data_IF_219324224822
#
_entry.id   IF_219324224822
#
_cell.length_a   1.000
_cell.length_b   1.000
_cell.length_c   1.000
_cell.angle_alpha   90.00
_cell.angle_beta   90.00
_cell.angle_gamma   90.00
#
_symmetry.space_group_name_H-M   'P 1'
#
loop_
_entity.id
_entity.type
_entity.pdbx_description
1 polymer ?
#
# COMPACT_ATOMS: atom_id res chain seq x y z
N UNK A 1 -2.01 10.00 7.32
CA UNK A 1 -1.73 8.18 7.77
C UNK A 1 -2.64 7.74 7.27
N UNK A 2 -2.25 6.48 7.17
CA UNK A 2 -3.08 5.40 6.71
C UNK A 2 -4.76 5.63 7.40
N UNK A 3 -5.35 5.81 6.19
CA UNK A 3 -7.03 5.58 7.32
C UNK A 3 -7.71 4.27 7.88
N UNK A 4 -6.75 3.49 6.77
CA UNK A 4 -7.24 2.10 7.78
C UNK A 4 -6.22 1.74 9.06
N UNK A 5 -5.56 2.01 9.49
CA UNK A 5 -4.64 2.25 10.73
C UNK A 5 -5.64 2.66 11.86
N UNK A 6 -4.90 1.38 12.73
CA UNK A 6 -6.37 1.64 13.78
C UNK A 6 -5.20 2.62 15.04
N UNK A 7 -6.02 3.40 15.53
CA UNK A 7 -5.50 4.51 16.92
C UNK A 7 -5.61 3.69 18.42
N UNK A 8 -4.75 3.59 18.81
CA UNK A 8 -4.51 3.50 20.92
C UNK A 8 -3.80 4.61 21.41
N UNK A 9 -4.18 5.10 22.09
CA UNK A 9 -4.37 5.72 23.28
C UNK A 9 -3.53 7.52 22.14
N UNK A 10 -4.09 7.34 21.44
CA UNK A 10 -3.65 8.76 20.15
C UNK A 10 -2.36 8.51 19.33
N UNK A 11 -1.90 6.96 19.55
CA UNK A 11 -0.42 6.35 18.84
C UNK A 11 -1.10 5.51 17.48
N UNK A 12 -0.64 5.48 16.52
CA UNK A 12 -1.20 5.12 15.34
C UNK A 12 -0.17 3.15 15.77
N UNK A 13 -1.07 2.64 15.23
CA UNK A 13 -0.54 1.32 15.28
C UNK A 13 -0.35 0.94 13.80
N UNK A 14 0.73 1.23 13.44
CA UNK A 14 1.34 1.04 12.19
C UNK A 14 1.67 -0.70 11.67
N UNK A 15 1.43 -1.35 12.49
CA UNK A 15 1.29 -2.82 12.68
C UNK A 15 0.18 -3.58 12.17
N UNK A 16 -1.12 -2.74 12.42
CA UNK A 16 -2.24 -3.00 12.47
C UNK A 16 -3.64 -2.42 11.44
N UNK A 17 -3.93 -3.06 10.76
CA UNK A 17 -5.32 -2.90 9.94
C UNK A 17 -6.53 -2.94 10.54
N UNK A 18 -7.49 -1.40 10.65
CA UNK A 18 -8.56 -1.44 11.18
C UNK A 18 -9.30 -2.03 9.92
N UNK A 19 -10.47 -3.28 10.36
CA UNK A 19 -11.02 -4.51 9.65
C UNK A 19 -12.18 -3.58 8.66
N UNK A 20 -12.52 -2.41 9.62
CA UNK A 20 -14.34 -1.85 9.56
C UNK A 20 -13.67 -1.35 8.38
N UNK A 21 -13.23 0.14 8.42
CA UNK A 21 -12.41 0.67 7.73
C UNK A 21 -12.15 0.31 6.67
N UNK A 22 -11.35 -0.75 6.52
CA UNK A 22 -10.61 -1.54 5.24
C UNK A 22 -11.82 -2.14 4.47
N UNK A 23 -12.97 -2.50 5.12
CA UNK A 23 -14.41 -2.95 4.60
C UNK A 23 -14.60 -1.71 3.51
N UNK A 24 -15.25 -0.64 4.34
CA UNK A 24 -15.68 0.54 4.08
C UNK A 24 -14.60 1.06 2.82
N UNK A 25 -13.39 1.46 2.93
CA UNK A 25 -12.38 1.55 2.06
C UNK A 25 -12.83 1.01 0.78
N UNK A 26 -12.73 -0.85 0.94
CA UNK A 26 -12.85 -1.75 -0.13
C UNK A 26 -14.64 -1.43 -1.00
N UNK A 27 -15.43 -1.26 0.01
CA UNK A 27 -17.07 -1.51 -1.25
C UNK A 27 -17.04 0.21 -1.54
N UNK A 28 -16.81 1.28 -0.78
CA UNK A 28 -17.05 2.70 -1.16
C UNK A 28 -15.59 2.92 -2.16
N UNK A 29 -14.70 2.52 -2.96
CA UNK A 29 -14.04 2.41 -3.36
C UNK A 29 -13.18 3.77 -2.50
N UNK A 30 -12.86 3.95 -1.38
CA UNK A 30 -11.97 4.91 -0.83
C UNK A 30 -10.58 4.58 -0.24
N UNK A 31 -9.88 5.18 -1.20
CA UNK A 31 -7.97 5.15 -0.68
C UNK A 31 -7.53 4.78 0.49
N UNK A 32 -7.10 4.22 0.96
CA UNK A 32 -7.04 3.09 2.46
C UNK A 32 -5.86 4.71 3.30
N UNK A 33 -5.22 5.38 2.71
CA UNK A 33 -4.39 6.28 3.36
C UNK A 33 -5.29 7.61 3.54
N UNK A 34 -5.99 8.29 2.74
CA UNK A 34 -6.45 9.59 2.80
C UNK A 34 -7.96 9.58 3.27
N UNK A 35 -8.65 8.03 2.85
CA UNK A 35 -10.12 7.79 2.84
C UNK A 35 -10.52 8.64 2.20
N UNK A 36 -10.42 9.48 0.64
CA UNK A 36 -10.85 9.90 -0.12
C UNK A 36 -11.23 9.23 -1.23
N UNK A 37 -12.30 9.39 -2.11
CA UNK A 37 -13.08 8.48 -2.99
C UNK A 37 -11.95 8.29 -4.20
N UNK A 38 -11.20 7.26 -4.88
CA UNK A 38 -10.70 7.01 -5.81
C UNK A 38 -11.23 7.19 -6.88
N UNK A 39 -10.70 7.84 -7.98
CA UNK A 39 -11.26 7.98 -9.46
C UNK A 39 -11.91 6.42 -10.08
N UNK A 40 -12.06 6.27 -11.09
CA UNK A 40 -12.59 5.16 -12.15
C UNK A 40 -11.60 5.04 -12.81
N UNK A 41 -10.56 4.20 -12.65
CA UNK A 41 -9.67 3.73 -13.47
C UNK A 41 -8.18 2.96 -12.85
N UNK A 42 -7.13 3.23 -12.43
CA UNK A 42 -5.78 2.67 -12.04
C UNK A 42 -5.96 3.69 -10.26
N UNK A 43 -5.62 1.74 -9.37
CA UNK A 43 -5.24 2.00 -8.51
C UNK A 43 -3.84 1.70 -7.65
N UNK A 44 -3.72 2.00 -6.93
CA UNK A 44 -2.09 1.74 -6.11
C UNK A 44 -2.40 1.47 -5.06
N UNK A 45 -0.50 0.45 -4.74
CA UNK A 45 -0.37 -0.20 -3.79
C UNK A 45 0.86 -0.31 -3.68
N UNK A 46 1.87 -0.33 -2.38
CA UNK A 46 3.11 -0.65 -2.24
C UNK A 46 3.12 -2.08 -2.33
N UNK A 47 4.28 -2.84 -2.79
CA UNK A 47 4.51 -3.74 -3.37
C UNK A 47 5.77 -4.04 -2.69
N UNK A 48 6.26 -5.09 -1.95
CA UNK A 48 7.17 -5.87 -1.17
C UNK A 48 8.52 -6.34 -2.32
N UNK A 49 9.56 -6.27 -2.07
CA UNK A 49 10.79 -6.73 -2.71
C UNK A 49 10.51 -8.15 -3.36
N UNK A 50 9.84 -9.10 -3.31
CA UNK A 50 9.75 -10.17 -3.94
C UNK A 50 8.53 -10.11 -4.78
N UNK A 51 7.15 -9.49 -4.56
CA UNK A 51 6.37 -9.25 -5.69
C UNK A 51 6.92 -7.94 -6.74
N UNK A 52 8.02 -7.26 -5.89
CA UNK A 52 8.33 -5.83 -7.01
C UNK A 52 8.95 -6.83 -8.35
N UNK A 53 10.11 -7.41 -8.21
CA UNK A 53 10.84 -8.21 -8.88
C UNK A 53 10.42 -9.33 -9.76
N UNK A 54 8.98 -9.90 -8.88
CA UNK A 54 7.87 -10.83 -9.93
C UNK A 54 7.46 -10.12 -11.05
N UNK A 55 7.20 -8.72 -10.90
CA UNK A 55 6.35 -8.06 -11.89
C UNK A 55 7.35 -7.44 -12.63
N UNK A 56 8.41 -6.85 -12.15
CA UNK A 56 9.52 -6.36 -13.06
C UNK A 56 9.83 -7.63 -14.27
N UNK A 57 10.34 -8.98 -13.95
CA UNK A 57 10.20 -10.06 -14.77
C UNK A 57 9.23 -10.04 -15.71
N UNK A 58 8.15 -10.24 -15.49
CA UNK A 58 6.66 -10.21 -16.02
C UNK A 58 7.09 -9.00 -17.56
N UNK A 59 7.06 -7.75 -16.30
CA UNK A 59 7.31 -6.74 -17.52
C UNK A 59 8.36 -6.85 -18.73
N UNK A 60 9.45 -7.15 -18.16
CA UNK A 60 10.97 -7.37 -19.15
C UNK A 60 10.51 -8.13 -19.84
N UNK A 61 9.96 -9.51 -19.56
CA UNK A 61 9.13 -10.63 -20.87
C UNK A 61 8.40 -10.54 -21.31
N UNK A 62 7.95 -9.33 -21.33
CA UNK A 62 6.33 -8.87 -22.48
C UNK A 62 5.24 -9.42 -21.79
N UNK A 63 5.38 -10.16 -20.51
CA UNK A 63 3.93 -11.66 -20.22
C UNK A 63 2.97 -9.98 -19.32
N UNK A 64 2.16 -10.64 -19.17
CA UNK A 64 0.85 -10.23 -18.02
C UNK A 64 1.66 -10.37 -16.66
N UNK A 65 1.63 -9.57 -15.67
CA UNK A 65 1.76 -10.12 -14.25
C UNK A 65 0.54 -10.69 -13.71
N UNK A 66 0.33 -11.36 -13.36
CA UNK A 66 -1.08 -12.09 -13.01
C UNK A 66 -0.64 -12.37 -10.87
N UNK A 67 -0.84 -11.51 -10.18
CA UNK A 67 -1.13 -12.17 -8.85
C UNK A 67 -2.09 -13.16 -8.38
N UNK A 68 -2.13 -13.94 -8.67
CA UNK A 68 -3.38 -14.55 -7.38
C UNK A 68 -3.06 -14.74 -5.68
N UNK A 69 -2.10 -14.31 -5.23
CA UNK A 69 -2.46 -14.12 -3.78
C UNK A 69 -2.80 -13.00 -3.89
N UNK A 70 -3.67 -13.36 -3.14
CA UNK A 70 -4.08 -11.94 -2.15
C UNK A 70 -3.49 -11.00 -1.04
N UNK A 71 -3.76 -9.93 -0.60
CA UNK A 71 -3.37 -9.04 0.35
C UNK A 71 -4.05 -8.49 1.26
N UNK A 72 -3.83 -8.13 2.30
CA UNK A 72 -4.69 -7.53 3.55
C UNK A 72 -4.26 -5.77 2.72
N UNK A 73 -3.35 -5.50 2.04
CA UNK A 73 -3.59 -3.65 1.76
C UNK A 73 -4.20 -3.30 0.69
N UNK A 74 -5.23 -2.41 1.47
CA UNK A 74 -5.84 -1.93 1.01
C UNK A 74 -5.20 -1.09 -0.68
N UNK A 75 -6.44 -0.38 -1.32
CA UNK A 75 -5.83 0.22 -2.50
C UNK A 75 -5.56 1.52 -2.21
N UNK A 76 -4.90 2.24 -3.04
CA UNK A 76 -4.90 4.37 -2.74
C UNK A 76 -4.52 4.92 -3.96
N UNK A 77 -4.61 5.94 -3.78
CA UNK A 77 -4.02 7.27 -4.90
C UNK A 77 -2.48 6.78 -5.56
N UNK A 78 -2.07 7.46 -6.59
CA UNK A 78 -0.58 7.44 -6.76
C UNK A 78 -0.08 8.08 -5.88
N UNK A 79 -0.19 9.44 -5.09
CA UNK A 79 0.38 10.02 -4.47
C UNK A 79 0.42 9.61 -3.40
N UNK A 80 -0.56 8.76 -2.81
CA UNK A 80 -0.65 8.35 -1.54
C UNK A 80 0.32 7.42 -1.08
N UNK A 81 0.48 6.55 -2.30
CA UNK A 81 1.25 5.51 -2.30
C UNK A 81 2.59 5.80 -2.63
N UNK A 82 2.84 6.82 -3.50
CA UNK A 82 4.16 7.21 -3.54
C UNK A 82 5.04 7.92 -1.90
N UNK A 83 3.63 8.59 -1.66
CA UNK A 83 4.05 9.18 -0.22
C UNK A 83 4.22 8.09 1.35
N UNK A 84 3.24 7.05 1.12
CA UNK A 84 3.28 6.14 2.13
C UNK A 84 4.51 4.99 1.68
N UNK A 85 5.39 5.03 0.81
CA UNK A 85 6.51 4.55 0.43
C UNK A 85 7.78 5.11 0.89
N UNK A 86 7.98 6.19 1.06
CA UNK A 86 9.11 7.24 1.47
C UNK A 86 8.37 7.01 3.23
N UNK A 87 7.75 7.55 3.60
CA UNK A 87 7.80 8.01 4.99
C UNK A 87 7.14 6.31 5.87
N UNK A 88 6.71 5.14 5.62
CA UNK A 88 6.20 4.41 6.47
C UNK A 88 7.28 3.64 6.89
N UNK A 89 8.06 3.91 8.24
CA UNK A 89 9.03 2.91 8.78
C UNK A 89 9.53 1.27 8.10
N UNK A 90 8.25 1.03 8.05
CA UNK A 90 8.73 -0.33 7.17
C UNK A 90 8.68 -0.48 5.54
N UNK A 91 8.82 0.58 5.04
CA UNK A 91 8.40 1.04 3.68
C UNK A 91 9.89 1.32 2.95
N UNK A 92 10.03 2.35 3.63
CA UNK A 92 11.17 3.70 3.48
C UNK A 92 12.45 3.17 3.98
N UNK A 93 12.77 1.93 5.01
CA UNK A 93 13.63 1.59 5.50
C UNK A 93 14.11 0.26 4.95
N UNK A 94 15.37 0.43 4.63
CA UNK A 94 15.69 -1.51 3.86
C UNK A 94 15.31 -2.64 4.42
N UNK A 95 15.98 -2.17 6.17
CA UNK A 95 15.97 -3.20 6.97
C UNK A 95 14.94 -3.45 7.78
N UNK A 96 13.54 -2.80 7.82
CA UNK A 96 12.72 -2.43 8.35
C UNK A 96 11.78 -4.28 8.02
N UNK A 97 11.71 -4.29 9.67
CA UNK A 97 10.71 -5.44 9.86
C UNK A 97 9.57 -5.41 10.54
N UNK A 98 8.51 -6.05 10.55
CA UNK A 98 7.55 -5.93 11.59
C UNK A 98 7.89 -6.65 12.43
N UNK A 99 8.11 -5.88 13.79
CA UNK A 99 7.50 -6.66 15.11
C UNK A 99 6.30 -7.62 15.35
N UNK A 100 6.50 -8.94 15.02
CA UNK A 100 4.97 -9.43 15.47
C UNK A 100 5.20 -9.96 17.22
N UNK A 101 4.27 -9.20 17.78
CA UNK A 101 4.21 -9.56 19.40
C UNK A 101 3.80 -10.86 19.32
N UNK A 102 4.01 -11.79 20.62
CA UNK A 102 3.53 -12.83 20.58
C UNK A 102 2.18 -13.20 20.56
N UNK A 103 1.53 -12.33 21.33
CA UNK A 103 0.56 -12.18 21.33
C UNK A 103 -0.87 -11.51 20.21
N UNK A 104 -0.07 -11.57 19.36
CA UNK A 104 -0.87 -11.53 18.13
C UNK A 104 -1.87 -13.11 17.18
N UNK A 105 -3.19 -12.69 17.05
CA UNK A 105 -3.78 -14.17 16.62
C UNK A 105 -2.77 -14.58 15.37
N UNK A 106 -3.05 -16.51 15.17
CA UNK A 106 -2.13 -16.65 14.10
C UNK A 106 -3.28 -16.46 12.81
N UNK A 107 -3.90 -16.16 12.98
CA UNK A 107 -4.56 -16.01 11.51
C UNK A 107 -4.08 -14.81 11.25
N UNK A 108 -4.32 -13.86 11.88
CA UNK A 108 -3.12 -12.53 11.01
C UNK A 108 -1.48 -12.29 10.58
N UNK A 109 -0.85 -13.71 11.57
CA UNK A 109 0.45 -14.09 10.90
C UNK A 109 0.74 -14.76 10.07
N UNK A 110 -0.29 -15.57 9.46
CA UNK A 110 -0.26 -16.43 8.52
C UNK A 110 0.05 -15.51 7.05
N UNK A 111 -0.43 -14.44 6.92
CA UNK A 111 0.09 -13.35 5.97
C UNK A 111 1.02 -12.64 5.92
N UNK A 112 1.40 -12.53 7.00
CA UNK A 112 2.72 -11.75 7.60
C UNK A 112 4.30 -12.83 7.33
N UNK A 113 4.87 -12.66 5.94
CA UNK A 113 6.48 -13.51 6.15
C UNK A 113 6.97 -12.65 7.15
N UNK A 114 7.14 -13.43 7.82
CA UNK A 114 8.54 -13.05 9.23
C UNK A 114 9.69 -12.66 8.87
N UNK A 115 10.19 -11.27 9.24
CA UNK A 115 11.48 -11.45 8.75
C UNK A 115 11.81 -10.95 7.35
N UNK A 116 10.51 -10.79 6.82
CA UNK A 116 10.69 -10.15 4.72
C UNK A 116 10.90 -8.43 5.30
N UNK A 117 12.30 -8.23 4.51
CA UNK A 117 12.72 -7.30 4.21
C UNK A 117 11.64 -6.06 3.08
N UNK A 118 11.11 -5.16 3.52
CA UNK A 118 10.89 -4.26 3.19
C UNK A 118 11.21 -2.88 2.53
N UNK A 119 11.07 -2.70 2.08
CA UNK A 119 11.63 -1.20 1.29
C UNK A 119 12.53 -1.05 0.18
N UNK A 120 13.83 -1.09 -0.21
CA UNK A 120 14.64 -0.47 -1.31
C UNK A 120 13.99 -0.59 -2.26
N UNK A 121 13.68 -2.60 -2.34
CA UNK A 121 13.67 -3.17 -3.54
C UNK A 121 11.98 -3.45 -3.55
N UNK A 122 11.33 -2.63 -2.51
CA UNK A 122 9.66 -2.74 -3.35
C UNK A 122 9.41 -2.14 -4.50
N UNK A 123 8.56 -1.89 -4.50
CA UNK A 123 7.75 -0.77 -5.88
C UNK A 123 6.48 0.02 -5.34
N UNK A 124 6.16 1.00 -6.02
CA UNK A 124 4.77 1.40 -6.15
C UNK A 124 3.90 0.91 -7.58
N UNK A 125 3.37 0.31 -7.56
CA UNK A 125 1.92 -0.41 -8.69
C UNK A 125 0.82 0.14 -9.33
N UNK A 126 0.81 0.81 -10.50
CA UNK A 126 -0.69 0.60 -10.86
C UNK A 126 -0.94 -0.75 -10.90
N UNK A 127 -2.36 -0.53 -10.88
CA UNK A 127 -3.17 -1.71 -11.41
C UNK A 127 -4.35 -1.53 -12.25
N UNK A 128 -4.40 -1.84 -13.28
CA UNK A 128 -6.30 -1.19 -13.57
C UNK A 128 -7.10 -1.39 -12.95
N UNK A 129 -7.48 -2.36 -12.01
CA UNK A 129 -8.56 -2.76 -11.25
C UNK A 129 -8.50 -3.32 -9.43
N UNK A 130 -9.34 -3.60 -9.05
CA UNK A 130 -9.09 -4.49 -7.75
C UNK A 130 -10.64 -5.06 -7.42
N UNK A 131 -10.24 -6.57 -7.07
CA UNK A 131 -11.56 -7.22 -6.62
C UNK A 131 -11.02 -7.40 -4.96
N UNK A 132 -12.40 -7.51 -4.37
CA UNK A 132 -12.20 -7.85 -3.06
C UNK A 132 -13.11 -8.87 -2.38
N UNK A 133 -12.71 -9.69 -0.81
CA UNK A 133 -13.72 -10.56 -0.08
C UNK A 133 -13.68 -10.57 0.72
N UNK A 134 -14.55 -10.54 1.61
CA UNK A 134 -14.56 -10.08 2.98
C UNK A 134 -14.48 -11.68 3.28
N UNK A 135 -13.93 -11.87 4.57
CA UNK A 135 -13.58 -13.36 5.08
C UNK A 135 -13.39 -13.32 6.55
N UNK A 136 -14.26 -13.24 7.37
CA UNK A 136 -14.49 -13.15 9.19
C UNK A 136 -14.47 -11.84 9.10
N UNK A 137 -13.27 -11.86 9.64
CA UNK A 137 -13.00 -9.68 10.40
C UNK A 137 -11.76 -9.50 8.88
N UNK A 138 -11.43 -10.37 7.88
CA UNK A 138 -9.98 -9.66 7.45
C UNK A 138 -11.08 -9.38 6.04
N UNK A 139 -10.73 -8.04 4.79
CA UNK A 139 -11.00 -7.74 3.76
C UNK A 139 -9.54 -8.24 2.96
N UNK A 140 -9.27 -8.90 2.30
CA UNK A 140 -8.35 -9.49 1.05
C UNK A 140 -9.14 -9.04 -0.34
N UNK A 141 -7.38 -8.21 -0.10
CA UNK A 141 -7.63 -7.26 -2.35
C UNK A 141 -7.18 -8.86 -3.29
N UNK A 142 -7.59 -8.65 -4.03
CA UNK A 142 -6.36 -8.88 -5.38
C UNK A 142 -6.58 -7.72 -6.42
N UNK A 143 -5.60 -7.56 -6.52
CA UNK A 143 -5.42 -6.37 -8.04
C UNK A 143 -5.28 -7.14 -9.32
N UNK A 144 -5.66 -6.26 -10.12
CA UNK A 144 -6.00 -6.60 -11.71
C UNK A 144 -5.12 -6.06 -12.40
N UNK A 145 -4.69 -6.37 -13.48
CA UNK A 145 -3.73 -5.65 -14.52
C UNK A 145 -2.73 -4.99 -14.12
N UNK A 146 -1.39 -4.89 -13.93
CA UNK A 146 -0.38 -3.82 -14.15
C UNK A 146 -0.13 -2.79 -15.22
N UNK A 147 -0.38 -1.66 -14.77
CA UNK A 147 -0.90 -0.16 -15.60
C UNK A 147 0.32 0.73 -15.87
N UNK A 148 1.53 0.53 -14.40
CA UNK A 148 2.56 1.22 -13.89
C UNK A 148 3.15 0.26 -12.83
N UNK A 149 4.62 0.93 -12.55
CA UNK A 149 5.66 0.14 -12.35
C UNK A 149 6.61 1.02 -11.92
N UNK A 150 6.85 1.21 -10.56
CA UNK A 150 7.53 2.41 -10.09
C UNK A 150 8.84 2.00 -9.02
N UNK A 151 9.76 1.26 -9.53
CA UNK A 151 11.07 1.08 -8.24
C UNK A 151 11.24 1.99 -6.99
N UNK A 152 11.74 1.13 -6.05
CA UNK A 152 11.93 2.32 -5.27
C UNK A 152 13.13 2.44 -4.65
N UNK A 153 13.74 2.45 -5.70
CA UNK A 153 15.68 2.87 -6.04
C UNK A 153 15.29 4.15 -6.51
N UNK A 154 14.69 4.67 -7.00
CA UNK A 154 14.30 5.94 -7.61
C UNK A 154 13.61 7.09 -6.47
N UNK A 155 13.92 6.50 -5.17
CA UNK A 155 13.23 7.17 -4.11
C UNK A 155 13.00 8.88 -4.32
N UNK A 156 14.59 9.40 -4.61
CA UNK A 156 14.74 10.90 -5.22
C UNK A 156 13.38 10.98 -6.03
N UNK A 157 13.45 10.25 -7.05
CA UNK A 157 12.70 10.38 -8.42
C UNK A 157 11.01 10.92 -8.17
N UNK A 158 10.60 9.35 -7.15
CA UNK A 158 9.24 9.33 -6.55
C UNK A 158 9.10 10.72 -5.89
N UNK A 159 10.05 11.21 -5.14
CA UNK A 159 9.64 12.69 -4.03
C UNK A 159 9.28 14.01 -5.33
N UNK A 160 10.20 13.86 -5.66
CA UNK A 160 10.42 15.29 -7.09
C UNK A 160 8.81 15.18 -8.03
N UNK A 161 8.33 13.64 -8.08
CA UNK A 161 7.26 13.75 -8.78
C UNK A 161 5.85 13.80 -8.29
N UNK A 162 5.75 13.61 -6.73
CA UNK A 162 4.83 13.74 -5.52
C UNK A 162 4.78 15.16 -5.44
N UNK A 163 5.93 16.10 -5.24
CA UNK A 163 6.17 17.59 -5.40
C UNK A 163 5.53 18.07 -6.30
N UNK A 164 5.86 17.65 -7.61
CA UNK A 164 4.91 18.20 -8.87
C UNK A 164 3.09 17.51 -8.93
N UNK A 165 3.49 16.79 -8.77
CA UNK A 165 1.80 16.47 -8.59
C UNK A 165 0.79 16.88 -7.77
N UNK A 166 1.43 17.72 -6.19
CA UNK A 166 0.83 18.28 -5.07
C UNK A 166 1.05 19.56 -5.84
N UNK A 167 1.80 20.51 -6.23
CA UNK A 167 1.81 21.73 -6.67
C UNK A 167 0.53 21.68 -7.31
N UNK A 168 0.61 20.94 -8.60
CA UNK A 168 -0.55 20.90 -9.56
C UNK A 168 -1.23 21.12 -9.16
N UNK A 169 -1.86 19.98 -8.16
CA UNK A 169 -3.30 19.88 -7.73
C UNK A 169 -3.48 20.73 -6.87
N UNK A 170 -3.17 22.30 -6.69
CA UNK A 170 -3.04 23.19 -5.25
C UNK A 170 -3.24 22.83 -4.18
N UNK A 171 -2.59 21.69 -3.81
CA UNK A 171 -2.30 21.21 -2.19
C UNK A 171 -1.49 21.86 -1.22
N UNK A 172 -1.57 22.70 -1.27
CA UNK A 172 -0.92 23.54 0.24
C UNK A 172 -0.42 22.29 1.42
N UNK A 173 0.38 22.32 2.16
CA UNK A 173 0.25 21.32 3.42
C UNK A 173 -0.82 21.50 3.75
N UNK A 174 -1.52 19.57 3.91
CA UNK A 174 -2.53 19.85 4.93
C UNK A 174 -1.99 19.98 6.32
N UNK A 175 -2.81 20.53 6.72
CA UNK A 175 -2.04 21.35 8.40
C UNK A 175 -2.75 19.58 9.06
N UNK A 176 -2.47 19.36 10.36
CA UNK A 176 -3.28 18.22 11.16
C UNK A 176 -4.18 19.45 11.39
N UNK A 177 -5.56 18.60 11.35
CA UNK A 177 -6.32 18.96 12.41
C UNK A 177 -6.25 19.06 13.61
N UNK A 178 -6.12 20.56 14.55
CA UNK A 178 -6.05 20.27 15.82
C UNK A 178 -7.29 19.77 16.83
#
# INVERSE_FOLDING_TARGET
MPAITPWEEGQPQFALTDYGRSADCARERLCSVCNTLMPRGPVWRVVGAGESAAIGEALAAGRLYRNMAPTLEGPGHRACMLYASMVCPYLARPNARRSLTAEQPDELTGHVVRGAVRGVLGAVVGFGDYEFAVTGTNVMFRFLDVVEYLPHDHADAHLAELRAELAANGGGPVRPAD
#
